data_IF_248995784261
#
_entry.id   IF_248995784261
#
_cell.length_a   1.000
_cell.length_b   1.000
_cell.length_c   1.000
_cell.angle_alpha   90.00
_cell.angle_beta   90.00
_cell.angle_gamma   90.00
#
_symmetry.space_group_name_H-M   'P 1'
#
loop_
_entity.id
_entity.type
_entity.pdbx_description
1 polymer ?
#
# COMPACT_ATOMS: atom_id res chain seq x y z
N UNK A 1 -90.08 67.99 45.39
CA UNK A 1 -89.31 68.16 45.81
C UNK A 1 -87.93 67.47 46.37
N UNK A 2 -87.42 66.99 46.55
CA UNK A 2 -86.53 66.25 47.26
C UNK A 2 -85.09 66.63 47.60
N UNK A 3 -84.46 67.01 49.11
CA UNK A 3 -82.96 67.32 49.10
C UNK A 3 -82.64 66.61 49.06
N UNK A 4 -81.37 66.51 48.29
CA UNK A 4 -80.07 65.76 48.77
C UNK A 4 -79.08 66.11 49.85
N UNK A 5 -78.48 65.23 50.70
CA UNK A 5 -77.86 65.71 51.72
C UNK A 5 -76.63 66.01 51.82
N UNK A 6 -75.70 66.90 51.82
CA UNK A 6 -74.60 66.97 51.44
C UNK A 6 -73.11 65.98 52.16
N UNK A 7 -73.87 64.99 52.51
CA UNK A 7 -72.81 64.04 52.98
C UNK A 7 -72.58 63.00 51.72
N UNK A 8 -73.17 62.79 51.45
CA UNK A 8 -73.03 62.01 49.58
C UNK A 8 -72.22 62.97 48.55
N UNK A 9 -71.60 63.99 48.55
CA UNK A 9 -70.85 64.64 47.70
C UNK A 9 -68.92 64.61 48.49
N UNK A 10 -68.82 63.98 49.76
CA UNK A 10 -67.97 63.54 50.43
C UNK A 10 -67.24 62.50 49.93
N UNK A 11 -68.05 61.31 50.12
CA UNK A 11 -67.75 59.79 49.91
C UNK A 11 -67.26 59.74 48.33
N UNK A 12 -68.10 60.39 47.38
CA UNK A 12 -68.21 60.52 45.58
C UNK A 12 -66.74 60.77 45.55
N UNK A 13 -66.07 61.98 45.98
CA UNK A 13 -64.60 62.55 45.82
C UNK A 13 -63.28 61.57 46.41
N UNK A 14 -63.49 61.13 47.61
CA UNK A 14 -62.91 60.24 48.44
C UNK A 14 -62.30 59.03 47.83
N UNK A 15 -63.39 58.31 46.81
CA UNK A 15 -63.34 57.02 45.77
C UNK A 15 -62.80 57.10 44.76
N UNK A 16 -62.84 58.61 44.18
CA UNK A 16 -62.43 58.68 42.58
C UNK A 16 -60.87 59.24 43.28
N UNK A 17 -60.45 60.05 43.68
CA UNK A 17 -58.98 60.15 44.70
C UNK A 17 -58.47 58.80 44.44
N UNK A 18 -59.11 57.90 45.50
CA UNK A 18 -57.95 56.40 45.53
C UNK A 18 -58.16 55.55 44.55
N UNK A 19 -59.15 55.81 43.51
CA UNK A 19 -58.87 55.09 42.29
C UNK A 19 -57.71 56.05 40.95
N UNK A 20 -57.58 57.11 41.34
CA UNK A 20 -56.82 58.18 40.56
C UNK A 20 -55.28 57.59 40.86
N UNK A 21 -55.23 57.46 42.44
CA UNK A 21 -53.55 56.99 43.08
C UNK A 21 -53.87 55.36 42.29
N UNK A 22 -54.56 54.57 42.97
CA UNK A 22 -54.40 53.33 42.11
C UNK A 22 -54.38 53.53 41.02
N UNK A 23 -54.61 53.93 40.05
CA UNK A 23 -54.82 54.10 38.47
C UNK A 23 -52.87 54.48 38.36
N UNK A 24 -52.92 55.85 38.77
CA UNK A 24 -51.35 56.20 38.68
C UNK A 24 -50.33 55.04 39.17
N UNK A 25 -50.58 54.46 40.36
CA UNK A 25 -49.28 53.06 40.69
C UNK A 25 -49.27 52.34 39.71
N UNK A 26 -51.03 52.32 38.90
CA UNK A 26 -50.57 50.88 37.84
C UNK A 26 -49.93 51.30 36.91
N UNK A 27 -50.22 52.66 36.24
CA UNK A 27 -50.12 52.50 35.27
C UNK A 27 -48.08 53.93 35.01
N UNK A 28 -47.80 53.87 36.65
CA UNK A 28 -46.84 54.07 36.98
C UNK A 28 -45.27 53.23 37.13
N UNK A 29 -45.69 51.64 37.31
CA UNK A 29 -44.99 50.56 37.26
C UNK A 29 -44.94 49.90 36.12
N UNK A 30 -45.02 50.77 34.57
CA UNK A 30 -44.28 50.38 33.31
C UNK A 30 -43.21 50.60 33.27
N UNK A 31 -42.40 50.02 34.00
CA UNK A 31 -40.78 50.67 33.34
C UNK A 31 -39.56 49.31 33.80
N UNK A 32 -40.28 48.17 33.89
CA UNK A 32 -39.33 47.18 34.30
C UNK A 32 -38.67 47.08 32.49
N UNK A 33 -37.41 47.43 32.98
CA UNK A 33 -36.64 47.03 31.93
C UNK A 33 -36.55 45.88 31.43
N UNK A 34 -36.87 45.42 30.53
CA UNK A 34 -36.88 43.82 29.57
C UNK A 34 -35.04 43.67 30.05
N UNK A 35 -35.30 42.88 31.19
CA UNK A 35 -34.15 42.39 30.90
C UNK A 35 -33.91 41.49 29.36
N UNK A 36 -32.61 42.25 28.30
CA UNK A 36 -32.27 41.95 27.71
C UNK A 36 -31.52 40.17 27.36
N UNK A 37 -32.50 39.16 26.89
CA UNK A 37 -32.07 37.87 27.44
C UNK A 37 -30.64 37.96 26.69
N UNK A 38 -29.69 37.46 27.58
CA UNK A 38 -28.66 37.39 26.84
C UNK A 38 -28.21 36.70 25.36
N UNK A 39 -28.02 37.56 24.53
CA UNK A 39 -27.61 37.02 22.83
C UNK A 39 -26.89 35.55 22.67
N UNK A 40 -28.14 34.67 22.27
CA UNK A 40 -27.78 33.29 22.22
C UNK A 40 -26.02 33.19 21.70
N UNK A 41 -25.60 32.18 22.90
CA UNK A 41 -24.38 32.02 22.62
C UNK A 41 -23.75 30.39 22.34
N UNK A 42 -23.38 30.08 21.39
CA UNK A 42 -22.70 28.53 21.33
C UNK A 42 -21.66 28.64 21.79
N UNK A 43 -21.34 27.18 23.00
CA UNK A 43 -20.83 26.50 23.34
C UNK A 43 -19.53 26.26 21.71
N UNK A 44 -18.26 26.41 22.03
CA UNK A 44 -17.27 26.07 20.88
C UNK A 44 -16.15 25.81 20.82
N UNK A 45 -15.11 24.80 20.35
CA UNK A 45 -14.11 24.49 20.76
C UNK A 45 -13.35 24.99 19.33
N UNK A 46 -12.07 25.29 19.96
CA UNK A 46 -11.23 26.67 18.27
C UNK A 46 -10.48 25.35 18.20
N UNK A 47 -10.03 25.17 16.70
CA UNK A 47 -8.82 25.17 16.74
C UNK A 47 -8.20 26.01 15.33
N UNK A 48 -6.92 26.71 15.31
CA UNK A 48 -6.13 27.51 14.36
C UNK A 48 -5.70 26.48 13.37
N UNK A 49 -5.95 27.49 12.03
CA UNK A 49 -5.38 27.57 10.94
C UNK A 49 -3.79 27.37 10.89
N UNK A 50 -3.55 26.53 9.98
CA UNK A 50 -2.58 25.88 10.15
C UNK A 50 -1.95 26.26 8.39
N UNK A 51 -0.49 26.74 8.56
CA UNK A 51 0.06 26.95 7.11
C UNK A 51 1.05 25.86 7.44
N UNK A 52 0.63 24.63 6.02
CA UNK A 52 1.60 23.58 6.21
C UNK A 52 1.63 23.08 4.78
N UNK A 53 2.62 22.28 4.31
CA UNK A 53 2.97 21.73 2.71
C UNK A 53 1.61 20.29 3.06
N UNK A 54 0.54 20.54 2.10
CA UNK A 54 -0.25 19.24 1.42
C UNK A 54 -0.38 18.67 1.26
N UNK A 55 -0.15 17.49 1.34
CA UNK A 55 -0.32 16.06 0.63
C UNK A 55 -1.16 15.72 -0.26
N UNK A 56 -0.86 15.32 -1.46
CA UNK A 56 -2.17 14.78 -2.08
C UNK A 56 -1.45 12.86 -2.20
N UNK A 57 -2.08 12.28 -1.44
CA UNK A 57 -1.93 10.80 -1.30
C UNK A 57 -2.74 9.99 -2.21
N UNK A 58 -2.30 9.21 -2.70
CA UNK A 58 -3.00 7.82 -3.10
C UNK A 58 -2.96 6.89 -2.38
N UNK A 59 -3.89 5.58 -1.95
CA UNK A 59 -3.90 5.11 -1.45
C UNK A 59 -3.55 3.95 -2.22
N UNK A 60 -2.42 2.56 -1.97
CA UNK A 60 -2.46 1.41 -3.02
C UNK A 60 -2.18 0.06 -2.10
N UNK A 61 -2.61 -0.83 -2.46
CA UNK A 61 -2.32 -1.96 -1.64
C UNK A 61 -1.86 -2.91 -2.03
N UNK A 62 -1.25 -4.07 -1.52
CA UNK A 62 -0.02 -5.10 -1.98
C UNK A 62 0.81 -6.15 -1.07
N UNK A 63 1.55 -6.27 -1.55
CA UNK A 63 2.47 -7.47 -0.33
C UNK A 63 3.40 -7.12 -0.54
N UNK A 64 4.53 -7.61 0.38
CA UNK A 64 5.74 -7.46 0.60
C UNK A 64 6.23 -9.04 -0.03
N UNK A 65 7.44 -8.86 -0.66
CA UNK A 65 7.64 -10.34 -1.92
C UNK A 65 9.64 -9.78 -2.53
N UNK A 66 10.08 -10.98 -2.24
CA UNK A 66 11.36 -10.63 -2.92
C UNK A 66 11.52 -9.92 -4.08
N UNK A 67 12.76 -8.96 -4.21
CA UNK A 67 13.06 -8.24 -5.09
C UNK A 67 13.81 -9.06 -6.07
N UNK A 68 12.85 -8.68 -8.00
CA UNK A 68 13.18 -9.96 -8.76
C UNK A 68 14.88 -9.81 -8.87
N UNK A 69 15.82 -9.23 -8.25
CA UNK A 69 17.03 -9.52 -8.41
C UNK A 69 17.98 -10.43 -7.50
N UNK A 70 16.95 -10.77 -6.52
CA UNK A 70 17.13 -11.53 -5.48
C UNK A 70 16.38 -12.76 -5.41
N UNK A 71 15.59 -12.38 -6.40
CA UNK A 71 14.71 -14.23 -6.55
C UNK A 71 14.96 -15.21 -7.55
N UNK A 72 15.33 -16.04 -7.35
CA UNK A 72 15.96 -17.34 -8.46
C UNK A 72 15.10 -18.58 -8.32
N UNK A 73 14.48 -19.04 -9.76
CA UNK A 73 13.70 -20.10 -9.39
C UNK A 73 14.73 -21.04 -10.46
N UNK A 74 14.63 -22.05 -9.58
CA UNK A 74 15.76 -23.37 -10.31
C UNK A 74 14.91 -24.42 -10.41
N UNK A 75 15.16 -24.17 -12.08
CA UNK A 75 14.17 -25.32 -12.81
C UNK A 75 15.27 -27.07 -12.94
N UNK A 76 14.35 -27.99 -13.33
CA UNK A 76 14.77 -29.02 -13.84
C UNK A 76 15.97 -28.94 -15.03
N UNK A 77 17.39 -29.12 -14.86
CA UNK A 77 18.16 -29.54 -15.32
C UNK A 77 18.06 -30.49 -16.44
N UNK A 78 17.01 -31.69 -16.67
CA UNK A 78 16.86 -32.77 -17.15
C UNK A 78 15.51 -33.46 -17.06
N UNK A 79 14.62 -33.72 -17.97
CA UNK A 79 13.78 -34.87 -17.16
C UNK A 79 14.00 -35.63 -16.28
N UNK A 80 13.59 -35.47 -14.91
CA UNK A 80 13.41 -35.77 -13.73
C UNK A 80 12.15 -36.02 -12.85
N UNK A 81 12.09 -37.33 -12.01
CA UNK A 81 11.20 -37.63 -11.03
C UNK A 81 11.36 -36.58 -9.95
N UNK A 82 10.53 -35.46 -9.31
CA UNK A 82 10.91 -35.74 -7.96
C UNK A 82 10.27 -36.35 -6.92
N UNK A 83 11.77 -37.03 -5.95
CA UNK A 83 11.43 -37.65 -5.25
C UNK A 83 10.85 -37.21 -4.22
N UNK A 84 11.55 -35.78 -3.20
CA UNK A 84 11.07 -35.65 -1.99
C UNK A 84 11.39 -34.06 -2.24
N UNK A 85 10.37 -33.11 -1.82
CA UNK A 85 10.63 -32.26 -1.52
C UNK A 85 10.67 -32.27 0.19
N UNK A 86 12.00 -31.42 0.11
CA UNK A 86 12.95 -31.48 1.51
C UNK A 86 12.53 -30.12 2.74
N UNK A 87 12.17 -29.12 2.13
CA UNK A 87 11.98 -27.89 2.55
C UNK A 87 10.61 -27.16 1.84
N UNK A 88 9.70 -26.94 2.92
CA UNK A 88 8.18 -26.37 2.70
C UNK A 88 8.24 -24.80 2.25
N UNK A 89 7.25 -24.28 1.14
CA UNK A 89 7.08 -23.10 0.75
C UNK A 89 6.89 -22.30 2.48
N UNK A 90 7.40 -20.83 2.20
CA UNK A 90 7.69 -20.22 3.48
C UNK A 90 8.56 -20.58 4.78
N UNK A 91 9.34 -21.77 4.38
CA UNK A 91 10.55 -21.74 5.31
C UNK A 91 11.66 -21.04 5.09
N UNK A 92 12.37 -20.48 5.76
CA UNK A 92 13.39 -20.01 5.82
C UNK A 92 14.93 -20.57 5.20
N UNK A 93 15.68 -20.61 4.01
CA UNK A 93 17.20 -21.54 3.74
C UNK A 93 18.25 -20.67 4.03
N UNK A 94 19.31 -21.37 4.32
CA UNK A 94 20.65 -20.74 4.28
C UNK A 94 21.58 -21.28 3.28
N UNK A 95 22.24 -20.51 2.29
CA UNK A 95 22.86 -20.98 1.03
C UNK A 95 23.33 -21.89 1.18
N UNK A 96 23.86 -23.06 0.31
CA UNK A 96 23.61 -24.33 0.28
C UNK A 96 22.54 -25.46 0.80
N UNK A 97 21.53 -25.21 1.47
CA UNK A 97 20.79 -25.93 2.30
C UNK A 97 20.00 -26.99 1.08
N UNK A 98 19.73 -28.19 1.47
CA UNK A 98 19.03 -28.66 0.72
C UNK A 98 17.67 -28.63 0.51
N UNK A 99 16.81 -28.64 -0.91
CA UNK A 99 15.83 -28.27 -1.45
C UNK A 99 14.91 -29.61 -1.91
N UNK A 100 15.18 -30.12 -2.67
CA UNK A 100 14.53 -30.80 -3.42
C UNK A 100 15.37 -32.49 -3.79
N UNK A 101 14.50 -33.26 -3.74
CA UNK A 101 15.83 -34.72 -4.18
C UNK A 101 15.17 -34.65 -5.16
N UNK A 102 15.91 -34.94 -6.73
CA UNK A 102 15.67 -35.66 -7.87
C UNK A 102 15.75 -36.73 -8.31
N UNK A 103 15.18 -37.19 -9.01
CA UNK A 103 15.82 -38.56 -9.51
C UNK A 103 15.70 -38.74 -10.85
N UNK A 104 16.84 -38.92 -11.91
CA UNK A 104 16.70 -38.95 -13.31
C UNK A 104 15.67 -39.48 -13.77
N UNK A 105 14.65 -38.98 -14.69
CA UNK A 105 13.87 -40.21 -15.75
C UNK A 105 14.29 -40.66 -16.54
N UNK A 106 13.41 -41.99 -16.48
CA UNK A 106 13.81 -43.25 -17.60
C UNK A 106 14.38 -42.40 -18.91
N UNK A 107 13.79 -41.79 -19.41
CA UNK A 107 14.47 -41.23 -20.87
C UNK A 107 15.48 -41.05 -20.66
N UNK A 108 15.97 -39.52 -19.60
CA UNK A 108 17.14 -39.42 -19.50
C UNK A 108 18.22 -40.32 -19.24
N UNK A 109 18.01 -41.35 -18.47
CA UNK A 109 19.31 -42.01 -18.51
C UNK A 109 19.23 -43.20 -19.40
N UNK A 110 18.48 -43.50 -20.41
CA UNK A 110 18.67 -44.30 -21.68
C UNK A 110 19.69 -43.17 -22.51
N UNK A 111 18.96 -41.90 -22.29
CA UNK A 111 19.71 -40.91 -23.62
C UNK A 111 21.11 -40.95 -23.13
N UNK A 112 21.65 -40.93 -22.08
CA UNK A 112 23.14 -40.86 -21.26
C UNK A 112 23.57 -42.28 -22.07
N UNK A 113 22.92 -42.90 -21.73
CA UNK A 113 23.30 -44.85 -21.65
C UNK A 113 23.82 -44.91 -23.37
N UNK A 114 22.73 -44.35 -24.47
CA UNK A 114 22.96 -44.01 -25.78
C UNK A 114 24.31 -43.65 -26.27
N UNK A 115 24.20 -42.50 -25.36
CA UNK A 115 25.60 -41.30 -25.53
C UNK A 115 26.58 -42.46 -25.04
N UNK A 116 26.83 -42.75 -24.33
CA UNK A 116 27.66 -43.81 -23.51
C UNK A 116 28.48 -44.53 -24.16
N UNK A 117 27.65 -45.71 -24.66
CA UNK A 117 27.81 -46.93 -25.53
C UNK A 117 28.20 -46.09 -26.85
N UNK A 118 27.80 -45.03 -27.34
CA UNK A 118 28.32 -43.93 -29.25
C UNK A 118 29.80 -43.93 -28.55
N UNK A 119 30.35 -43.63 -27.72
CA UNK A 119 31.55 -43.02 -27.40
C UNK A 119 31.80 -44.99 -27.29
N UNK A 120 31.88 -45.47 -27.40
CA UNK A 120 32.37 -47.20 -26.71
C UNK A 120 32.75 -47.65 -28.07
N UNK A 121 31.25 -47.30 -29.26
CA UNK A 121 31.46 -47.57 -30.29
C UNK A 121 32.74 -47.14 -31.17
N UNK A 122 32.77 -45.65 -30.89
CA UNK A 122 33.60 -44.97 -32.06
C UNK A 122 35.09 -45.19 -31.75
N UNK A 123 35.36 -45.06 -30.09
CA UNK A 123 36.55 -45.45 -29.83
C UNK A 123 36.91 -46.43 -30.52
N UNK A 124 36.63 -48.26 -30.68
CA UNK A 124 36.78 -49.26 -31.04
C UNK A 124 36.33 -49.36 -32.84
N UNK A 125 35.78 -48.68 -33.40
CA UNK A 125 35.99 -47.90 -34.59
C UNK A 125 37.30 -47.27 -34.88
N UNK A 126 37.49 -46.24 -34.17
CA UNK A 126 38.61 -45.52 -34.10
C UNK A 126 40.21 -46.90 -34.31
N UNK A 127 40.46 -47.53 -32.99
CA UNK A 127 41.19 -48.31 -32.68
C UNK A 127 41.61 -49.70 -33.71
N UNK A 128 40.07 -49.68 -34.48
CA UNK A 128 40.21 -50.89 -35.88
C UNK A 128 41.10 -49.81 -37.51
N UNK A 129 40.20 -48.92 -37.50
CA UNK A 129 41.21 -47.90 -38.13
C UNK A 129 42.15 -47.84 -38.51
N UNK A 130 42.88 -47.07 -37.10
CA UNK A 130 44.26 -46.89 -36.56
C UNK A 130 45.05 -48.49 -37.34
N UNK A 131 44.48 -49.41 -36.81
CA UNK A 131 45.49 -50.69 -36.99
C UNK A 131 45.21 -51.27 -39.19
N UNK A 132 44.00 -50.84 -39.60
CA UNK A 132 43.83 -51.09 -40.91
C UNK A 132 44.73 -49.92 -41.22
N UNK A 133 45.42 -48.59 -40.80
CA UNK A 133 45.51 -47.61 -41.92
C UNK A 133 47.44 -47.69 -41.27
N UNK A 134 47.81 -48.62 -39.98
CA UNK A 134 49.66 -49.50 -39.48
C UNK A 134 49.58 -50.06 -40.79
N UNK A 135 49.01 -50.80 -41.41
CA UNK A 135 49.02 -51.80 -41.83
C UNK A 135 48.56 -52.14 -43.54
N UNK A 136 49.05 -50.28 -44.06
CA UNK A 136 48.16 -49.99 -45.33
C UNK A 136 47.09 -49.85 -45.75
N UNK A 137 45.72 -50.68 -45.03
CA UNK A 137 44.79 -51.13 -45.24
C UNK A 137 43.62 -50.20 -45.71
N UNK A 138 43.70 -48.68 -45.06
CA UNK A 138 43.06 -47.55 -44.74
C UNK A 138 43.72 -46.32 -45.32
N UNK A 139 42.98 -45.72 -45.51
CA UNK A 139 43.55 -44.40 -46.55
C UNK A 139 43.22 -43.03 -44.50
N UNK A 140 43.60 -42.01 -44.96
CA UNK A 140 44.03 -40.67 -43.66
C UNK A 140 42.47 -40.25 -43.35
N UNK A 141 42.09 -40.04 -44.87
CA UNK A 141 40.51 -39.65 -45.35
C UNK A 141 39.94 -40.67 -43.73
N UNK A 142 40.01 -41.56 -43.95
CA UNK A 142 38.96 -42.54 -42.69
C UNK A 142 39.42 -42.39 -41.51
N UNK A 143 40.44 -42.30 -41.14
CA UNK A 143 41.34 -42.18 -39.81
C UNK A 143 40.54 -40.65 -39.38
N UNK A 144 40.97 -39.70 -39.91
CA UNK A 144 40.21 -38.34 -39.75
C UNK A 144 38.80 -38.99 -39.88
N UNK A 145 37.80 -39.15 -40.42
CA UNK A 145 36.62 -39.29 -40.58
C UNK A 145 36.13 -40.23 -38.88
N UNK A 146 36.86 -41.13 -38.79
CA UNK A 146 36.73 -41.80 -37.34
C UNK A 146 36.80 -41.15 -36.29
N UNK A 147 37.94 -40.04 -36.49
CA UNK A 147 38.77 -39.30 -35.45
C UNK A 147 37.04 -38.48 -35.20
N UNK A 148 36.84 -37.78 -36.21
CA UNK A 148 35.77 -37.02 -36.26
C UNK A 148 34.18 -37.45 -35.44
N UNK A 149 34.05 -38.58 -35.62
CA UNK A 149 32.82 -39.32 -34.87
C UNK A 149 33.02 -39.97 -33.60
N UNK A 150 34.10 -40.04 -33.22
CA UNK A 150 34.82 -40.27 -31.69
C UNK A 150 34.57 -38.68 -30.82
N UNK A 151 34.66 -37.66 -31.69
CA UNK A 151 34.74 -36.34 -31.02
C UNK A 151 33.34 -36.26 -30.80
N UNK A 152 32.57 -36.23 -31.93
CA UNK A 152 31.32 -35.83 -31.65
C UNK A 152 30.81 -36.70 -30.83
N UNK A 153 30.64 -38.04 -30.84
CA UNK A 153 30.18 -39.09 -29.83
C UNK A 153 30.58 -38.12 -28.31
N UNK A 154 31.68 -37.91 -27.99
CA UNK A 154 32.27 -37.36 -26.32
C UNK A 154 31.55 -35.97 -26.18
N UNK A 155 31.34 -35.03 -27.16
CA UNK A 155 30.44 -34.18 -27.30
C UNK A 155 29.26 -34.00 -26.84
N UNK A 156 28.44 -35.06 -27.51
CA UNK A 156 27.10 -35.76 -27.04
C UNK A 156 26.84 -36.64 -25.42
N UNK A 157 27.99 -37.25 -25.10
CA UNK A 157 28.43 -37.62 -23.22
C UNK A 157 28.38 -36.62 -22.93
N UNK A 158 29.36 -35.30 -22.87
CA UNK A 158 29.60 -34.56 -22.02
C UNK A 158 28.34 -33.63 -22.02
N UNK A 159 27.89 -33.22 -22.90
CA UNK A 159 26.42 -32.89 -22.87
C UNK A 159 25.13 -33.44 -21.86
N UNK A 160 25.07 -34.24 -21.89
CA UNK A 160 24.56 -35.55 -21.29
C UNK A 160 24.92 -35.48 -19.59
N UNK A 161 26.15 -35.68 -19.46
CA UNK A 161 26.81 -35.61 -18.26
C UNK A 161 26.64 -34.22 -17.34
N UNK A 162 27.14 -33.05 -18.51
CA UNK A 162 26.68 -31.84 -17.30
C UNK A 162 25.14 -31.67 -17.24
N UNK A 163 24.05 -31.99 -17.90
CA UNK A 163 22.77 -32.37 -17.73
C UNK A 163 22.65 -33.12 -15.49
N UNK A 164 24.02 -33.99 -15.55
CA UNK A 164 23.54 -34.91 -14.53
C UNK A 164 22.71 -36.17 -14.92
N UNK A 165 22.67 -36.19 -16.21
CA UNK A 165 22.03 -37.43 -16.45
C UNK A 165 22.56 -38.69 -15.67
N UNK A 166 23.81 -38.82 -15.90
CA UNK A 166 24.55 -40.12 -15.61
C UNK A 166 24.32 -40.56 -14.00
N UNK A 167 24.12 -39.35 -13.15
CA UNK A 167 23.43 -39.09 -11.19
C UNK A 167 22.27 -39.82 -11.68
N UNK A 168 22.03 -40.91 -10.91
CA UNK A 168 20.86 -41.71 -10.34
C UNK A 168 20.00 -40.77 -9.70
N UNK A 169 20.34 -39.45 -8.45
CA UNK A 169 19.82 -39.36 -7.46
C UNK A 169 20.49 -38.03 -7.27
N UNK A 170 19.75 -36.59 -7.44
CA UNK A 170 20.53 -35.17 -7.54
C UNK A 170 19.91 -34.66 -6.21
N UNK A 171 20.62 -33.53 -5.80
CA UNK A 171 19.75 -32.64 -4.68
C UNK A 171 20.17 -31.73 -5.07
N UNK A 172 19.56 -30.73 -5.38
CA UNK A 172 18.97 -29.28 -5.67
C UNK A 172 19.39 -28.25 -4.38
N UNK A 173 20.07 -27.35 -3.94
CA UNK A 173 20.74 -26.52 -2.95
C UNK A 173 20.03 -25.32 -3.22
N UNK A 174 20.11 -24.56 -2.19
CA UNK A 174 19.58 -23.07 -1.64
C UNK A 174 20.92 -22.25 -2.67
N UNK A 175 20.54 -21.61 -3.95
CA UNK A 175 21.68 -20.37 -4.33
C UNK A 175 22.58 -19.89 -3.24
N UNK A 176 21.16 -18.98 -2.42
CA UNK A 176 21.76 -18.05 -1.30
C UNK A 176 20.86 -18.29 -0.21
N UNK A 177 21.19 -17.41 0.81
CA UNK A 177 20.42 -17.32 1.89
C UNK A 177 18.95 -16.72 1.41
N UNK A 178 17.49 -17.03 2.05
CA UNK A 178 16.37 -16.92 1.54
C UNK A 178 15.01 -17.49 2.34
N UNK A 179 14.15 -17.47 1.92
CA UNK A 179 12.95 -17.99 1.84
C UNK A 179 12.26 -18.60 0.39
N UNK A 180 11.63 -19.77 0.79
CA UNK A 180 11.51 -20.54 -0.02
C UNK A 180 9.99 -20.63 -0.65
N UNK A 181 10.10 -19.02 -1.55
CA UNK A 181 8.48 -18.20 -1.80
C UNK A 181 7.64 -19.29 -2.78
N UNK A 182 7.91 -20.59 -3.37
CA UNK A 182 6.61 -21.22 -3.98
C UNK A 182 7.71 -22.87 -4.47
N UNK A 183 7.29 -23.88 -4.72
CA UNK A 183 6.91 -25.19 -4.94
C UNK A 183 5.92 -25.45 -5.56
N UNK A 184 5.94 -24.99 -7.10
CA UNK A 184 5.46 -25.60 -8.26
C UNK A 184 5.32 -27.13 -8.02
N UNK A 185 6.47 -28.26 -8.08
CA UNK A 185 6.42 -29.53 -8.23
C UNK A 185 6.53 -29.77 -6.98
N UNK A 186 5.98 -31.54 -7.15
CA UNK A 186 5.07 -32.04 -5.79
C UNK A 186 6.17 -33.55 -6.03
N UNK A 187 6.26 -34.31 -4.51
CA UNK A 187 7.07 -35.14 -5.08
C UNK A 187 6.33 -36.51 -5.48
N UNK A 188 6.61 -37.18 -6.69
CA UNK A 188 6.41 -38.03 -7.52
C UNK A 188 5.95 -37.37 -8.86
N UNK A 189 6.36 -36.19 -8.59
CA UNK A 189 5.76 -35.20 -10.68
C UNK A 189 6.84 -35.87 -11.53
N UNK A 190 6.55 -36.13 -12.38
CA UNK A 190 7.16 -36.09 -13.73
C UNK A 190 7.67 -34.54 -14.28
N UNK A 191 8.78 -34.24 -13.86
CA UNK A 191 9.04 -33.40 -14.76
C UNK A 191 9.75 -32.99 -16.09
N UNK A 192 9.48 -32.13 -16.83
CA UNK A 192 10.67 -31.96 -18.38
C UNK A 192 11.40 -31.13 -17.71
N UNK A 193 12.23 -31.17 -18.59
CA UNK A 193 13.82 -30.33 -18.44
C UNK A 193 13.46 -28.85 -18.72
N UNK A 194 13.73 -27.74 -17.95
CA UNK A 194 13.78 -26.38 -17.66
C UNK A 194 12.60 -25.99 -17.29
N UNK A 195 11.81 -26.69 -16.79
CA UNK A 195 10.01 -26.81 -15.96
C UNK A 195 10.81 -25.94 -14.62
N UNK A 196 9.97 -24.95 -14.02
CA UNK A 196 10.55 -24.98 -12.90
C UNK A 196 10.04 -25.62 -11.60
N UNK A 197 11.14 -25.74 -10.34
CA UNK A 197 10.46 -26.44 -9.68
C UNK A 197 10.38 -26.14 -8.14
N UNK A 198 10.97 -25.29 -7.85
CA UNK A 198 11.11 -24.71 -6.73
C UNK A 198 12.07 -23.09 -6.89
N UNK A 199 11.08 -21.52 -5.93
CA UNK A 199 11.79 -20.79 -6.05
C UNK A 199 11.81 -19.61 -5.02
N UNK A 200 13.59 -19.37 -4.91
CA UNK A 200 13.96 -18.73 -3.33
C UNK A 200 14.09 -17.50 -3.71
N UNK A 201 13.43 -16.51 -2.78
CA UNK A 201 13.20 -15.54 -2.99
C UNK A 201 14.38 -14.98 -1.39
N UNK A 202 15.59 -13.95 -1.78
CA UNK A 202 15.93 -13.36 -0.64
C UNK A 202 15.59 -12.27 0.24
N UNK A 203 15.95 -12.85 1.56
CA UNK A 203 15.35 -12.23 2.53
C UNK A 203 16.24 -10.45 3.12
N UNK A 204 16.97 -10.91 1.95
CA UNK A 204 17.62 -8.91 2.42
C UNK A 204 17.29 -8.44 1.64
N UNK A 205 16.28 -8.42 0.34
CA UNK A 205 15.61 -7.24 -0.80
C UNK A 205 14.68 -7.77 -0.92
N UNK A 206 13.77 -7.17 0.04
CA UNK A 206 12.29 -6.97 -0.19
C UNK A 206 12.23 -6.03 -0.66
N UNK A 207 11.00 -6.10 -1.32
CA UNK A 207 10.43 -5.16 -2.13
C UNK A 207 8.83 -5.04 -1.90
N UNK A 208 7.89 -3.78 -1.33
CA UNK A 208 6.49 -3.74 -1.24
C UNK A 208 6.22 -3.63 -3.09
N UNK A 209 5.05 -4.79 -3.41
CA UNK A 209 4.69 -5.09 -4.75
C UNK A 209 3.15 -4.34 -4.25
N UNK A 210 3.03 -2.74 -5.10
CA UNK A 210 1.77 -2.31 -4.78
C UNK A 210 0.43 -2.07 -6.11
N UNK A 211 -0.29 -2.28 -5.80
CA UNK A 211 -1.79 -2.00 -7.18
C UNK A 211 -1.96 -0.54 -7.00
N UNK A 212 -2.59 0.31 -7.93
CA UNK A 212 -2.74 1.06 -7.85
C UNK A 212 -3.78 1.29 -8.91
N UNK A 213 -5.09 1.82 -8.46
CA UNK A 213 -5.93 1.73 -9.30
C UNK A 213 -5.51 2.85 -10.55
N UNK A 214 -6.18 2.51 -11.85
CA UNK A 214 -5.37 3.34 -12.93
C UNK A 214 -6.11 4.96 -13.07
N UNK A 215 -6.89 5.16 -12.50
CA UNK A 215 -7.91 6.37 -12.48
C UNK A 215 -6.64 7.03 -11.44
N UNK A 216 -6.41 6.58 -10.43
CA UNK A 216 -5.71 7.22 -9.22
C UNK A 216 -4.12 7.37 -9.41
N UNK A 217 -3.89 6.64 -10.88
CA UNK A 217 -2.27 6.13 -10.71
C UNK A 217 -1.42 7.71 -11.84
N UNK A 218 -2.58 8.88 -12.12
CA UNK A 218 -2.26 9.97 -12.42
C UNK A 218 -1.13 10.90 -11.85
N UNK A 219 -0.27 11.12 -12.15
CA UNK A 219 0.99 11.86 -11.66
C UNK A 219 1.90 10.67 -10.95
N UNK A 220 1.84 9.23 -10.81
CA UNK A 220 2.73 8.45 -10.60
C UNK A 220 4.00 8.29 -10.83
N UNK A 221 5.03 8.64 -10.32
CA UNK A 221 6.17 8.55 -10.39
C UNK A 221 7.20 7.97 -9.60
N UNK A 222 8.42 7.31 -10.32
CA UNK A 222 9.51 7.35 -9.32
C UNK A 222 9.94 7.77 -8.93
N UNK A 223 10.56 7.11 -7.52
CA UNK A 223 11.31 8.71 -6.31
C UNK A 223 10.03 9.42 -5.71
N UNK A 224 9.18 9.21 -5.89
CA UNK A 224 7.89 9.48 -5.32
C UNK A 224 7.78 8.81 -3.58
N UNK A 225 7.22 9.37 -2.22
CA UNK A 225 7.46 9.33 -1.08
C UNK A 225 6.51 8.03 -0.80
N UNK A 226 6.65 7.42 -0.17
CA UNK A 226 5.70 6.22 0.07
C UNK A 226 5.65 5.64 1.41
N UNK A 227 4.94 5.73 2.51
CA UNK A 227 4.67 5.36 3.26
C UNK A 227 3.68 3.51 3.76
N UNK A 228 4.54 2.95 4.05
CA UNK A 228 4.13 1.54 3.93
C UNK A 228 3.23 1.11 5.33
N UNK A 229 2.32 0.88 5.52
CA UNK A 229 1.74 0.26 6.76
C UNK A 229 1.60 -1.31 6.83
N UNK A 230 1.99 -2.08 7.24
CA UNK A 230 1.91 -3.76 7.16
C UNK A 230 0.36 -3.69 7.67
N UNK A 231 -0.44 -4.80 7.20
CA UNK A 231 -1.49 -4.81 7.95
C UNK A 231 -1.69 -5.26 9.27
N UNK A 232 -1.08 -6.24 9.34
CA UNK A 232 -0.82 -7.36 10.74
C UNK A 232 -0.31 -6.20 11.97
N UNK A 233 0.91 -5.24 11.56
CA UNK A 233 1.47 -4.06 12.30
C UNK A 233 1.02 -2.88 11.58
N UNK A 234 -0.24 -2.30 12.15
CA UNK A 234 -0.48 -0.91 11.88
C UNK A 234 0.31 0.20 12.48
N UNK A 235 1.20 -0.24 13.95
CA UNK A 235 2.02 0.61 14.63
C UNK A 235 3.45 0.59 13.54
N UNK A 236 4.20 -0.10 12.84
CA UNK A 236 4.93 0.31 12.22
C UNK A 236 4.69 0.49 10.85
N UNK A 237 5.09 2.20 10.35
CA UNK A 237 5.43 2.71 9.52
C UNK A 237 6.65 2.31 9.01
N UNK A 238 6.73 2.57 8.01
CA UNK A 238 8.10 2.01 6.75
C UNK A 238 7.98 2.84 5.87
N UNK A 239 8.99 4.29 5.98
CA UNK A 239 8.77 5.19 4.63
C UNK A 239 10.28 5.16 4.37
N UNK A 240 9.84 5.34 2.42
CA UNK A 240 10.57 4.64 1.84
C UNK A 240 10.06 5.57 0.20
N UNK A 241 10.94 5.22 -0.66
CA UNK A 241 10.42 5.57 -1.92
C UNK A 241 9.74 4.75 -3.42
N UNK A 242 9.62 5.01 -4.19
CA UNK A 242 9.00 4.17 -5.19
C UNK A 242 10.43 4.03 -6.28
N UNK A 243 10.72 2.74 -6.46
CA UNK A 243 11.89 2.51 -7.49
C UNK A 243 11.11 1.71 -9.26
N UNK A 244 9.90 1.60 -8.85
CA UNK A 244 9.60 0.95 -10.44
C UNK A 244 7.90 1.24 -10.13
N UNK A 245 7.68 2.18 -11.69
CA UNK A 245 6.12 2.24 -11.82
C UNK A 245 5.91 1.65 -13.03
N UNK A 246 5.28 1.23 -13.33
CA UNK A 246 4.80 -0.14 -14.68
C UNK A 246 3.99 1.30 -15.18
N UNK A 247 4.03 1.02 -16.34
CA UNK A 247 3.28 1.98 -17.82
C UNK A 247 2.23 1.14 -17.96
N UNK A 248 2.14 0.10 -17.76
CA UNK A 248 0.94 -1.32 -18.07
C UNK A 248 0.23 -1.37 -16.92
N UNK A 249 -1.20 -1.81 -17.34
CA UNK A 249 -2.11 -2.30 -16.41
C UNK A 249 -1.66 -4.13 -16.69
N UNK A 250 -1.76 -3.93 -15.47
CA UNK A 250 -1.83 -5.61 -15.25
C UNK A 250 -3.30 -6.35 -15.24
N UNK A 251 -3.49 -7.82 -16.27
CA UNK A 251 -3.93 -8.16 -17.17
C UNK A 251 -5.04 -9.23 -15.62
N UNK A 252 -4.46 -9.38 -14.97
CA UNK A 252 -4.98 -9.93 -13.63
C UNK A 252 -5.59 -9.39 -12.72
N UNK A 253 -4.69 -8.08 -12.15
CA UNK A 253 -4.77 -7.80 -11.35
C UNK A 253 -6.03 -6.28 -11.56
N UNK A 254 -5.80 -5.90 -12.77
CA UNK A 254 -6.37 -5.02 -13.35
C UNK A 254 -6.03 -3.23 -12.66
N UNK A 255 -4.87 -3.33 -12.17
CA UNK A 255 -3.85 -2.34 -11.31
C UNK A 255 -2.36 -1.92 -12.12
N UNK A 256 -2.00 -0.76 -12.02
CA UNK A 256 -0.78 -0.79 -12.44
C UNK A 256 0.22 -0.73 -11.04
N UNK A 257 1.26 -1.57 -11.40
CA UNK A 257 1.99 -2.15 -10.32
C UNK A 257 3.24 -0.63 -10.08
N UNK A 258 3.53 -0.69 -8.88
CA UNK A 258 4.34 0.13 -8.24
C UNK A 258 5.31 -0.77 -7.13
N UNK A 259 6.37 -0.58 -7.23
CA UNK A 259 7.58 -0.60 -6.38
C UNK A 259 8.00 -0.26 -5.52
N UNK A 260 8.31 0.19 -4.06
CA UNK A 260 9.34 0.11 -3.04
C UNK A 260 9.95 -0.86 -2.58
N UNK A 261 11.27 0.02 -2.68
CA UNK A 261 12.18 -1.01 -1.55
C UNK A 261 11.87 -1.14 -0.17
N UNK A 262 11.75 -2.54 0.61
CA UNK A 262 11.59 -2.66 2.22
C UNK A 262 13.00 -2.87 2.87
N UNK A 263 13.30 -1.98 4.05
CA UNK A 263 14.34 -2.16 4.08
C UNK A 263 14.16 -2.28 6.31
N UNK A 264 12.80 -2.66 6.02
CA UNK A 264 12.74 -3.37 7.26
C UNK A 264 12.86 -4.90 7.29
N UNK A 265 13.99 -5.55 8.49
CA UNK A 265 14.16 -6.61 9.09
C UNK A 265 12.76 -7.30 9.46
N UNK A 266 12.69 -8.44 9.24
CA UNK A 266 11.95 -9.26 10.07
C UNK A 266 10.41 -9.31 9.46
N UNK A 267 9.94 -8.75 8.30
CA UNK A 267 8.66 -8.50 7.79
C UNK A 267 8.37 -9.80 7.17
N UNK A 268 7.62 -10.38 6.86
CA UNK A 268 7.07 -12.17 6.75
C UNK A 268 7.18 -11.85 4.57
N UNK A 269 7.94 -12.88 3.86
CA UNK A 269 6.95 -12.78 2.69
C UNK A 269 5.31 -13.29 2.36
N UNK A 270 4.70 -12.24 1.77
CA UNK A 270 3.20 -12.41 1.33
C UNK A 270 2.33 -11.31 2.38
N UNK A 271 3.15 -10.89 3.43
CA UNK A 271 2.54 -9.98 4.17
C UNK A 271 1.88 -8.40 3.26
N UNK A 272 0.98 -8.64 3.71
CA UNK A 272 -0.02 -7.46 3.38
C UNK A 272 0.20 -6.28 3.46
N UNK A 273 0.48 -5.36 2.64
CA UNK A 273 0.55 -4.12 3.01
C UNK A 273 -0.33 -2.78 2.25
N UNK A 274 -0.86 -1.71 2.99
CA UNK A 274 -1.07 -0.45 2.27
C UNK A 274 0.14 0.53 2.30
N UNK A 275 0.32 1.17 1.02
CA UNK A 275 1.11 2.26 0.85
C UNK A 275 0.18 3.36 0.70
N UNK A 276 0.39 4.55 1.53
CA UNK A 276 0.21 5.79 1.24
C UNK A 276 0.94 6.48 -0.11
N UNK A 277 1.10 6.54 -1.06
CA UNK A 277 1.87 7.90 -2.11
C UNK A 277 1.74 8.95 -1.92
N UNK A 278 2.70 9.40 -1.73
CA UNK A 278 2.76 11.21 -2.08
C UNK A 278 2.80 11.26 -3.66
N UNK A 279 2.02 11.92 -4.41
CA UNK A 279 2.06 12.33 -5.72
C UNK A 279 1.90 13.67 -5.90
N UNK A 280 1.68 14.77 -5.12
CA UNK A 280 2.17 15.78 -5.14
C UNK A 280 1.83 16.45 -3.58
N UNK A 281 2.78 17.51 -3.70
CA UNK A 281 2.29 18.57 -2.29
C UNK A 281 2.68 20.04 -2.95
N UNK A 282 2.01 20.93 -2.42
CA UNK A 282 1.52 22.29 -2.57
C UNK A 282 1.78 23.33 -1.11
N UNK A 283 2.24 24.30 -0.74
CA UNK A 283 1.80 25.03 0.34
C UNK A 283 0.14 25.65 0.29
N UNK A 284 -0.54 25.16 1.63
CA UNK A 284 -1.50 25.66 1.84
C UNK A 284 -2.25 25.80 3.20
N UNK A 285 -3.74 26.19 3.33
CA UNK A 285 -3.83 26.21 4.66
C UNK A 285 -4.94 24.98 5.11
N UNK A 286 -4.38 24.63 6.41
CA UNK A 286 -4.70 23.33 6.91
C UNK A 286 -6.00 23.53 7.48
N UNK A 287 -7.30 23.22 8.19
CA UNK A 287 -8.38 23.36 9.05
C UNK A 287 -8.23 21.82 9.26
N UNK A 288 -8.90 21.95 10.37
CA UNK A 288 -9.89 20.32 10.62
C UNK A 288 -11.23 20.35 10.30
N UNK A 289 -11.22 18.93 9.14
CA UNK A 289 -11.98 18.51 8.63
C UNK A 289 -13.21 18.88 9.36
N UNK A 290 -13.89 18.47 10.54
CA UNK A 290 -14.95 18.90 11.39
C UNK A 290 -15.24 19.80 11.65
N UNK A 291 -14.48 21.44 11.30
CA UNK A 291 -14.75 22.76 11.52
C UNK A 291 -15.32 23.40 10.13
N UNK A 292 -15.45 22.12 9.04
CA UNK A 292 -16.14 22.79 7.69
C UNK A 292 -17.50 22.73 7.43
N UNK A 293 -18.03 23.13 7.41
CA UNK A 293 -19.39 23.02 7.21
C UNK A 293 -19.94 23.31 6.01
N UNK A 294 -20.54 22.69 5.59
CA UNK A 294 -21.67 22.57 4.22
C UNK A 294 -23.31 22.50 4.26
N UNK A 295 -23.76 23.62 3.36
CA UNK A 295 -24.82 23.99 3.03
C UNK A 295 -25.05 24.36 1.91
N UNK A 296 -26.17 24.80 1.35
CA UNK A 296 -26.28 25.09 0.08
C UNK A 296 -26.04 26.22 -0.74
N UNK A 297 -24.99 27.16 0.35
CA UNK A 297 -24.53 27.94 -0.45
C UNK A 297 -22.76 27.43 -0.62
N UNK A 298 -22.78 25.97 0.18
CA UNK A 298 -21.37 25.72 -0.60
C UNK A 298 -20.50 25.24 0.99
N UNK A 299 -19.12 25.06 0.88
CA UNK A 299 -18.44 25.13 2.08
C UNK A 299 -17.68 26.01 2.99
N UNK A 300 -17.98 26.86 4.22
CA UNK A 300 -17.89 27.67 4.97
C UNK A 300 -16.98 27.09 6.13
N UNK A 301 -16.54 28.24 6.69
CA UNK A 301 -15.62 27.91 8.61
C UNK A 301 -16.55 29.10 8.91
N UNK A 302 -16.60 29.12 10.08
CA UNK A 302 -16.74 29.80 11.45
C UNK A 302 -15.84 30.34 11.38
N UNK A 303 -14.69 31.44 11.79
CA UNK A 303 -13.85 31.70 12.02
C UNK A 303 -14.19 33.07 13.80
N UNK A 304 -14.03 33.05 14.56
CA UNK A 304 -13.83 33.52 15.78
C UNK A 304 -13.00 34.34 16.78
N UNK A 305 -13.82 35.66 16.34
CA UNK A 305 -12.61 36.68 16.65
C UNK A 305 -13.47 37.62 17.68
N UNK A 306 -13.25 38.17 18.79
CA UNK A 306 -13.42 39.65 19.65
C UNK A 306 -14.87 38.61 20.30
N UNK A 307 -14.34 37.11 20.50
CA UNK A 307 -15.78 36.41 21.02
C UNK A 307 -16.74 36.33 20.21
N UNK A 308 -17.18 36.55 18.94
CA UNK A 308 -18.11 36.31 17.49
C UNK A 308 -17.51 35.19 16.83
N UNK A 309 -18.74 34.89 16.42
CA UNK A 309 -18.49 33.58 14.97
C UNK A 309 -18.70 34.90 13.56
N UNK A 310 -17.84 34.63 12.68
CA UNK A 310 -17.74 35.46 11.40
C UNK A 310 -17.63 34.44 10.45
N UNK A 311 -19.25 34.21 9.79
CA UNK A 311 -18.85 33.37 8.29
C UNK A 311 -17.48 33.36 7.26
N UNK A 312 -17.09 32.49 6.80
CA UNK A 312 -15.87 32.77 5.80
C UNK A 312 -16.28 31.47 4.82
N UNK A 313 -16.60 32.17 3.71
CA UNK A 313 -16.55 31.12 2.41
C UNK A 313 -15.31 30.51 2.41
N UNK A 314 -15.01 29.28 1.70
CA UNK A 314 -14.22 28.29 1.25
C UNK A 314 -14.09 27.65 0.37
N UNK A 315 -13.00 27.48 -0.34
CA UNK A 315 -12.88 26.13 -1.46
C UNK A 315 -12.22 25.07 -0.77
N UNK A 316 -12.80 24.02 -0.72
CA UNK A 316 -11.65 22.77 0.22
C UNK A 316 -11.25 22.42 -0.78
N UNK A 317 -10.32 21.91 -0.91
CA UNK A 317 -9.15 21.11 -1.57
C UNK A 317 -9.15 19.82 -0.88
N UNK A 318 -7.75 19.48 -1.32
CA UNK A 318 -7.29 17.78 -0.51
C UNK A 318 -7.30 17.72 0.48
N UNK A 319 -7.68 16.08 1.39
CA UNK A 319 -8.23 15.99 2.59
C UNK A 319 -6.27 15.37 2.95
N UNK A 320 -5.96 15.83 4.23
CA UNK A 320 -4.22 15.34 4.56
C UNK A 320 -4.97 14.78 6.27
N UNK A 321 -5.10 13.43 6.70
CA UNK A 321 -5.47 13.29 7.13
C UNK A 321 -6.61 13.52 8.08
N UNK A 322 -6.82 14.29 9.34
CA UNK A 322 -7.93 14.67 9.85
C UNK A 322 -8.18 15.92 9.65
N UNK A 323 -7.30 16.32 8.79
CA UNK A 323 -7.34 18.14 7.94
C UNK A 323 -7.80 17.98 6.55
N UNK A 324 -8.25 19.31 6.38
CA UNK A 324 -8.33 19.37 4.57
C UNK A 324 -7.86 20.83 4.43
N UNK A 325 -7.11 20.74 3.33
CA UNK A 325 -6.88 22.29 2.57
C UNK A 325 -8.39 23.00 2.10
N UNK A 326 -8.08 24.25 2.48
CA UNK A 326 -8.89 25.38 2.08
C UNK A 326 -8.44 26.43 1.79
N UNK A 327 -9.15 27.08 0.09
CA UNK A 327 -8.94 28.39 0.27
C UNK A 327 -9.57 29.37 0.03
N UNK A 328 -9.56 30.21 0.76
CA UNK A 328 -10.24 31.90 0.32
C UNK A 328 -9.93 32.47 1.60
N UNK A 329 -10.65 33.22 2.32
CA UNK A 329 -10.20 34.64 3.09
C UNK A 329 -9.72 34.33 4.52
N UNK A 330 -9.05 33.31 4.44
CA UNK A 330 -8.49 32.77 5.82
C UNK A 330 -7.16 33.25 5.95
N UNK A 331 -6.21 33.50 7.54
CA UNK A 331 -5.35 33.57 7.24
C UNK A 331 -4.79 32.18 8.25
N UNK A 332 -3.39 32.53 8.14
CA UNK A 332 -2.73 31.77 9.38
C UNK A 332 -2.77 31.77 10.45
N UNK A 333 -3.08 30.67 11.63
CA UNK A 333 -3.35 31.77 12.83
C UNK A 333 -4.77 32.25 13.64
N UNK A 334 -5.69 31.61 12.34
CA UNK A 334 -6.98 32.07 12.97
C UNK A 334 -7.94 30.73 13.41
N UNK A 335 -8.13 31.36 13.81
CA UNK A 335 -9.14 30.09 15.02
C UNK A 335 -10.20 30.05 14.60
N UNK A 336 -10.76 28.79 14.00
CA UNK A 336 -11.92 28.20 13.40
C UNK A 336 -12.77 27.28 14.47
N UNK A 337 -14.18 27.37 14.62
CA UNK A 337 -14.62 26.35 15.32
C UNK A 337 -14.43 25.08 14.78
N UNK A 338 -14.62 24.15 15.65
CA UNK A 338 -14.27 22.55 14.99
C UNK A 338 -15.45 21.99 15.72
N UNK A 339 -15.78 22.57 17.12
CA UNK A 339 -17.27 21.47 17.43
C UNK A 339 -18.10 22.88 17.95
N UNK A 340 -19.69 22.47 17.59
CA UNK A 340 -20.69 23.73 17.61
C UNK A 340 -20.44 24.16 16.21
N UNK A 341 -19.64 24.09 15.69
CA UNK A 341 -19.85 25.29 14.06
C UNK A 341 -21.01 25.25 13.39
N UNK A 342 -21.68 24.15 13.35
CA UNK A 342 -23.02 23.49 12.46
C UNK A 342 -24.03 24.85 13.42
N UNK A 343 -24.14 25.07 15.05
CA UNK A 343 -25.07 25.75 15.80
C UNK A 343 -24.76 26.86 15.19
N UNK A 344 -23.44 27.80 15.12
CA UNK A 344 -22.99 29.21 14.68
C UNK A 344 -24.01 29.95 13.15
N UNK A 345 -24.48 31.47 13.79
CA UNK A 345 -25.11 31.95 12.39
C UNK A 345 -23.95 33.10 12.34
N UNK A 346 -23.63 33.93 11.27
CA UNK A 346 -22.88 34.75 11.25
C UNK A 346 -23.05 35.78 12.21
N UNK A 347 -22.10 36.77 12.99
CA UNK A 347 -22.32 37.77 13.90
C UNK A 347 -22.79 37.52 15.46
N UNK A 348 -22.82 35.90 15.60
CA UNK A 348 -23.40 35.15 16.60
C UNK A 348 -22.36 35.31 17.81
N UNK A 349 -22.55 35.60 19.42
CA UNK A 349 -21.62 35.52 20.10
C UNK A 349 -21.29 33.91 20.55
N UNK A 350 -20.01 33.58 20.80
CA UNK A 350 -19.23 32.40 21.21
C UNK A 350 -19.23 32.35 22.61
N UNK A 351 -19.15 31.33 23.40
CA UNK A 351 -18.09 30.98 23.96
C UNK A 351 -17.70 29.58 23.86
N UNK A 352 -16.04 30.01 24.40
CA UNK A 352 -15.05 28.59 24.13
C UNK A 352 -14.53 27.84 25.03
N UNK A 353 -15.01 26.58 24.50
CA UNK A 353 -14.79 25.56 25.53
C UNK A 353 -13.27 25.63 26.12
N UNK A 354 -13.29 25.38 27.48
CA UNK A 354 -11.90 25.44 27.98
C UNK A 354 -11.47 23.66 27.46
N UNK A 355 -10.07 23.48 27.14
CA UNK A 355 -9.70 22.12 26.90
C UNK A 355 -9.78 21.47 27.85
#
# INVERSE_FOLDING_TARGET
MRRFKPWQLGLAAGVVIVVAIIFWRVLGRGGAAADEAPPPSALVTLAPVRSADVHETVSAYGVIAGSVASTRTLAAPRAVIVERLLTPVGTPVAAGAPLIVLTSAPASTQAYRQAADAVVFAERDLARVQRLLDAHLAANDQLTAAQKVLADAKAVLAAQTASGAGAGRQTLTAPFAGVVSAAPAAAGDHVAADAPLITVAGSNDLVAQLGVEPQKAQGLAVGQAVTLIPVFHPERRIDTRLSLVTRQVDAASKMINATAPVAAAGLPLGEAVRGQITIASHPGLLVRRAAVVFDEAGAHVFVVAGGKARLVAVKTGTEDGDDIDVSGGLKAGDAVAVQGAYQLQDGMAVRVAKP
#
